data_IF_402022955556
#
_entry.id   IF_402022955556
#
_cell.length_a   1.000
_cell.length_b   1.000
_cell.length_c   1.000
_cell.angle_alpha   90.00
_cell.angle_beta   90.00
_cell.angle_gamma   90.00
#
_symmetry.space_group_name_H-M   'P 1'
#
loop_
_entity.id
_entity.type
_entity.pdbx_description
1 polymer ?
#
# COMPACT_ATOMS: atom_id res chain seq x y z
N UNK A 1 -12.59 -23.83 -8.51
CA UNK A 1 -12.05 -23.75 -6.85
C UNK A 1 -13.09 -22.28 -6.11
N UNK A 2 -13.81 -22.42 -5.37
CA UNK A 2 -14.94 -21.58 -4.81
C UNK A 2 -13.89 -20.59 -3.93
N UNK A 3 -14.11 -19.07 -4.05
CA UNK A 3 -13.22 -18.48 -3.07
C UNK A 3 -14.01 -18.88 -1.69
N UNK A 4 -13.70 -18.69 -0.48
CA UNK A 4 -14.43 -18.17 0.84
C UNK A 4 -15.18 -17.00 0.71
N UNK A 5 -16.44 -17.35 1.25
CA UNK A 5 -17.09 -16.04 1.59
C UNK A 5 -16.92 -14.80 1.58
N UNK A 6 -15.90 -15.02 2.64
CA UNK A 6 -15.51 -13.87 2.84
C UNK A 6 -14.40 -12.86 2.00
N UNK A 7 -13.89 -13.49 1.26
CA UNK A 7 -12.85 -13.39 -0.34
C UNK A 7 -14.55 -12.46 -1.35
N UNK A 8 -15.29 -13.11 -1.27
CA UNK A 8 -16.56 -12.41 -2.50
C UNK A 8 -17.23 -11.20 -1.94
N UNK A 9 -17.68 -11.34 -0.23
CA UNK A 9 -18.50 -10.30 0.07
C UNK A 9 -17.39 -9.33 0.11
N UNK A 10 -16.50 -9.32 0.53
CA UNK A 10 -15.37 -8.09 0.92
C UNK A 10 -14.94 -7.66 -0.55
N UNK A 11 -14.97 -8.50 -1.73
CA UNK A 11 -14.88 -8.28 -3.15
C UNK A 11 -16.06 -6.97 -3.74
N UNK A 12 -17.47 -7.49 -3.01
CA UNK A 12 -18.67 -7.00 -3.76
C UNK A 12 -18.61 -5.92 -2.87
N UNK A 13 -18.48 -5.56 -1.20
CA UNK A 13 -18.39 -4.50 -0.94
C UNK A 13 -17.83 -3.35 -1.56
N UNK A 14 -16.48 -3.77 -1.69
CA UNK A 14 -15.62 -2.78 -2.71
C UNK A 14 -15.66 -2.12 -4.06
N UNK A 15 -16.30 -3.37 -4.47
CA UNK A 15 -17.34 -2.66 -5.96
C UNK A 15 -18.32 -1.85 -5.74
N UNK A 16 -18.72 -1.76 -4.87
CA UNK A 16 -20.17 -1.07 -4.54
C UNK A 16 -19.44 0.24 -3.90
N UNK A 17 -18.56 0.07 -2.84
CA UNK A 17 -18.52 1.74 -2.42
C UNK A 17 -16.69 1.98 -2.17
N UNK A 18 -15.96 1.50 -3.13
CA UNK A 18 -14.71 1.80 -3.31
C UNK A 18 -13.49 2.80 -2.16
N UNK A 19 -14.24 4.37 -2.00
CA UNK A 19 -13.75 5.09 -1.61
C UNK A 19 -13.84 4.70 0.13
N UNK A 20 -14.86 4.18 0.81
CA UNK A 20 -14.85 3.88 1.70
C UNK A 20 -13.83 2.47 2.20
N UNK A 21 -13.39 1.84 1.39
CA UNK A 21 -12.66 0.38 1.24
C UNK A 21 -10.88 0.94 0.94
N UNK A 22 -10.84 2.33 1.42
CA UNK A 22 -9.26 3.18 0.66
C UNK A 22 -9.00 3.32 -0.61
N UNK A 23 -9.65 2.28 -1.78
CA UNK A 23 -9.26 2.25 -3.03
C UNK A 23 -9.42 3.91 -3.36
N UNK A 24 -7.87 4.58 -4.14
CA UNK A 24 -7.36 5.98 -4.48
C UNK A 24 -6.00 6.04 -4.13
N UNK A 25 -5.36 7.16 -3.94
CA UNK A 25 -4.22 7.65 -3.80
C UNK A 25 -4.28 8.54 -3.70
N UNK A 26 -2.89 9.14 -2.87
CA UNK A 26 -2.33 10.23 -2.37
C UNK A 26 -1.31 10.79 -3.11
N UNK A 27 -0.97 12.38 -3.24
CA UNK A 27 0.17 12.86 -3.22
C UNK A 27 1.34 12.15 -3.23
N UNK A 28 2.22 11.39 -4.30
CA UNK A 28 3.52 10.80 -3.43
C UNK A 28 4.59 11.78 -3.48
N UNK A 29 4.54 12.71 -4.00
CA UNK A 29 5.69 14.22 -3.29
C UNK A 29 5.09 14.65 -1.74
N UNK A 30 3.77 13.98 -1.49
CA UNK A 30 3.60 14.54 0.18
C UNK A 30 4.87 14.30 0.76
N UNK A 31 5.29 15.35 2.03
CA UNK A 31 6.39 14.48 2.81
C UNK A 31 5.71 13.42 3.70
N UNK A 32 4.25 13.47 4.19
CA UNK A 32 3.95 12.88 5.20
C UNK A 32 2.82 11.14 4.63
N UNK A 33 3.97 11.18 3.31
CA UNK A 33 3.05 9.56 2.55
C UNK A 33 4.17 8.92 1.88
N UNK A 34 4.04 7.50 1.81
CA UNK A 34 5.29 6.81 1.87
C UNK A 34 4.31 5.93 0.84
N UNK A 35 5.12 5.73 -0.21
CA UNK A 35 4.50 4.45 -1.63
C UNK A 35 5.37 3.63 -1.70
N UNK A 36 4.86 2.40 -1.80
CA UNK A 36 5.08 0.91 -1.85
C UNK A 36 3.99 0.04 -3.05
N UNK A 37 5.19 -0.21 -4.71
CA UNK A 37 4.41 -0.54 -5.75
C UNK A 37 5.16 -2.02 -6.12
N UNK A 38 3.94 -2.80 -5.88
CA UNK A 38 4.76 -4.40 -6.01
C UNK A 38 3.61 -4.88 -7.24
N UNK A 39 4.40 -5.80 -8.10
CA UNK A 39 4.31 -6.63 -9.33
C UNK A 39 4.39 -7.62 -9.47
N UNK A 40 3.31 -8.78 -9.60
CA UNK A 40 3.41 -10.62 -9.83
C UNK A 40 3.13 -10.92 -11.03
N UNK A 41 4.59 -10.77 -11.98
CA UNK A 41 4.68 -10.83 -12.70
C UNK A 41 4.06 -12.13 -13.35
N UNK A 42 3.78 -13.32 -12.67
CA UNK A 42 3.13 -14.50 -13.20
C UNK A 42 1.89 -14.12 -13.15
N UNK A 43 1.33 -13.72 -13.05
CA UNK A 43 -0.57 -13.46 -12.72
C UNK A 43 -0.88 -11.79 -13.00
N UNK A 44 -0.16 -11.37 -13.47
CA UNK A 44 -0.24 -9.95 -13.93
C UNK A 44 -0.50 -8.79 -12.85
N UNK A 45 -1.10 -9.48 -11.32
CA UNK A 45 -1.05 -8.43 -10.61
C UNK A 45 -0.01 -7.61 -10.18
N UNK A 46 -0.95 -6.20 -9.97
CA UNK A 46 0.27 -5.20 -9.46
C UNK A 46 -0.79 -4.49 -8.09
N UNK A 47 -0.37 -3.53 -7.33
CA UNK A 47 -0.40 -3.40 -6.19
C UNK A 47 0.08 -1.84 -5.90
N UNK A 48 0.11 -0.96 -5.95
CA UNK A 48 0.61 -0.06 -5.54
C UNK A 48 -0.41 0.84 -4.24
N UNK A 49 0.61 0.60 -2.83
CA UNK A 49 0.07 0.92 -1.57
C UNK A 49 0.81 2.64 -1.41
N UNK A 50 -0.38 3.05 -0.48
CA UNK A 50 0.08 4.62 0.24
C UNK A 50 -0.21 4.59 1.35
N UNK A 51 0.87 5.25 2.29
CA UNK A 51 0.47 5.48 3.45
C UNK A 51 0.91 6.50 4.12
N UNK A 52 -0.29 6.82 5.11
CA UNK A 52 -0.09 8.51 5.25
C UNK A 52 0.42 8.48 6.62
N UNK A 53 1.44 9.19 7.56
CA UNK A 53 2.09 8.90 8.51
C UNK A 53 2.06 10.39 9.44
N UNK A 54 1.90 10.13 10.73
CA UNK A 54 1.97 11.34 11.58
C UNK A 54 3.46 11.86 11.62
N UNK A 55 3.52 12.71 12.63
CA UNK A 55 4.94 12.77 13.41
C UNK A 55 5.27 11.71 13.83
N UNK A 56 4.42 10.89 14.81
CA UNK A 56 4.98 9.62 15.76
C UNK A 56 5.04 8.21 15.19
N UNK A 57 5.13 8.11 13.98
CA UNK A 57 5.04 7.57 12.58
C UNK A 57 4.25 6.52 12.83
N UNK A 58 2.76 6.86 12.87
CA UNK A 58 1.92 5.79 13.08
C UNK A 58 0.74 6.33 11.89
N UNK A 59 0.25 5.06 11.21
CA UNK A 59 -0.27 5.05 10.47
C UNK A 59 -1.38 5.58 10.21
N UNK A 60 -1.74 7.03 9.76
CA UNK A 60 -3.52 7.71 9.98
C UNK A 60 -4.45 7.34 8.55
N UNK A 61 -3.97 6.84 7.50
CA UNK A 61 -4.45 6.52 6.44
C UNK A 61 -4.03 5.77 5.36
N UNK A 62 -4.78 5.19 4.80
CA UNK A 62 -4.05 4.22 3.67
C UNK A 62 -4.66 4.73 2.44
N UNK A 63 -4.10 4.28 1.39
CA UNK A 63 -4.73 4.28 0.12
C UNK A 63 -4.13 3.00 -0.93
N UNK A 64 -4.79 2.22 -1.75
CA UNK A 64 -3.96 1.58 -2.10
C UNK A 64 -4.82 1.84 -3.99
N UNK A 65 -4.12 1.17 -5.02
CA UNK A 65 -4.54 0.87 -6.17
C UNK A 65 -4.22 -0.64 -6.40
N UNK A 66 -4.67 -1.34 -7.26
CA UNK A 66 -4.58 -2.87 -7.64
C UNK A 66 -5.13 -3.01 -8.86
N UNK A 67 -4.48 -3.65 -9.76
CA UNK A 67 -4.73 -4.26 -10.79
C UNK A 67 -5.06 -5.64 -10.95
N UNK A 68 -5.55 -7.11 -10.68
CA UNK A 68 -5.58 -7.79 -10.47
C UNK A 68 -6.67 -8.80 -10.38
N UNK A 69 -6.98 -9.84 -9.73
CA UNK A 69 -8.19 -10.93 -9.44
C UNK A 69 -8.83 -10.06 -8.04
N UNK A 70 -10.37 -10.82 -8.14
CA UNK A 70 -11.25 -10.52 -7.36
C UNK A 70 -10.57 -10.38 -5.72
N UNK A 71 -9.63 -11.82 -5.59
CA UNK A 71 -8.92 -12.20 -4.38
C UNK A 71 -7.41 -10.57 -4.41
N UNK A 72 -6.85 -10.28 -4.85
CA UNK A 72 -6.12 -9.07 -5.22
C UNK A 72 -6.63 -7.83 -4.40
N UNK A 73 -8.02 -7.72 -4.64
CA UNK A 73 -9.02 -6.64 -4.31
C UNK A 73 -9.08 -6.72 -2.90
N UNK A 74 -9.70 -8.08 -2.66
CA UNK A 74 -10.20 -8.06 -1.40
C UNK A 74 -9.01 -8.43 -0.35
N UNK A 75 -8.16 -8.77 -0.71
CA UNK A 75 -6.77 -8.99 0.30
C UNK A 75 -6.13 -7.17 0.39
N UNK A 76 -6.35 -6.75 -0.70
CA UNK A 76 -5.71 -5.31 -0.27
C UNK A 76 -6.83 -4.65 0.95
N UNK A 77 -8.22 -4.47 0.67
CA UNK A 77 -8.75 -3.70 1.49
C UNK A 77 -8.49 -4.45 3.10
N UNK A 78 -8.60 -5.68 3.29
CA UNK A 78 -8.19 -6.30 4.30
C UNK A 78 -7.19 -5.78 4.76
N UNK A 79 -6.17 -5.73 4.15
CA UNK A 79 -4.44 -5.65 4.41
C UNK A 79 -4.57 -4.31 4.65
N UNK A 80 -4.90 -3.03 4.29
CA UNK A 80 -5.19 -1.79 4.09
C UNK A 80 -6.09 -1.47 6.36
N UNK A 81 -6.85 -2.27 6.09
CA UNK A 81 -7.53 -2.62 7.98
C UNK A 81 -6.55 -2.53 8.88
N UNK A 82 -5.74 -3.48 8.40
CA UNK A 82 -4.88 -3.97 9.53
C UNK A 82 -3.70 -3.05 9.69
N UNK A 83 -3.15 -2.22 8.57
CA UNK A 83 -2.39 -0.94 8.94
C UNK A 83 -2.60 0.16 9.98
N UNK A 84 -3.93 1.08 9.30
CA UNK A 84 -4.74 1.71 9.85
C UNK A 84 -4.30 1.95 11.75
N UNK A 85 -3.47 2.93 11.79
CA UNK A 85 -3.51 2.97 13.11
C UNK A 85 -2.67 2.59 14.13
N UNK A 86 -1.65 1.53 12.99
CA UNK A 86 -0.59 0.87 13.81
C UNK A 86 0.63 2.14 13.15
N UNK A 87 1.86 1.53 13.61
CA UNK A 87 3.27 2.26 13.88
C UNK A 87 3.72 1.39 12.58
N UNK A 88 4.91 2.08 12.20
CA UNK A 88 5.79 1.54 11.10
C UNK A 88 6.52 0.48 11.59
N UNK A 89 6.99 -0.18 12.75
CA UNK A 89 7.28 -0.86 13.91
C UNK A 89 6.35 -1.91 13.43
N UNK A 90 4.91 -1.78 13.89
CA UNK A 90 4.03 -2.91 13.96
C UNK A 90 3.93 -3.26 12.71
N UNK A 91 3.35 -2.29 11.46
CA UNK A 91 2.94 -2.91 10.31
C UNK A 91 4.35 -3.54 9.63
N UNK A 92 5.50 -3.58 9.92
CA UNK A 92 6.52 -4.79 9.22
C UNK A 92 6.74 -5.68 9.97
N UNK A 93 5.45 -5.84 11.19
CA UNK A 93 5.52 -7.68 11.68
C UNK A 93 4.39 -7.97 10.93
N UNK A 94 3.65 -7.39 9.99
CA UNK A 94 2.26 -7.99 9.51
C UNK A 94 2.89 -9.09 7.98
N UNK A 95 2.67 -10.37 8.26
CA UNK A 95 3.07 -11.31 7.29
C UNK A 95 1.89 -11.84 6.48
N UNK A 96 2.36 -12.11 5.44
CA UNK A 96 1.25 -12.71 3.93
C UNK A 96 0.65 -13.64 4.95
N UNK A 97 1.23 -14.74 5.72
CA UNK A 97 0.46 -15.43 6.27
C UNK A 97 -1.02 -15.26 7.33
N UNK A 98 -0.63 -14.36 7.85
CA UNK A 98 -2.14 -13.39 9.00
C UNK A 98 -3.26 -12.80 7.82
N UNK A 99 -2.54 -12.13 6.47
CA UNK A 99 -3.77 -12.01 5.55
C UNK A 99 -4.31 -12.90 5.25
N UNK A 100 -3.59 -13.89 4.64
CA UNK A 100 -3.96 -15.14 4.14
C UNK A 100 -5.01 -16.02 4.99
N UNK A 101 -5.22 -15.70 6.24
CA UNK A 101 -5.65 -16.61 7.71
C UNK A 101 -6.86 -16.12 7.84
N UNK A 102 -6.55 -14.58 7.56
CA UNK A 102 -7.91 -13.27 7.93
C UNK A 102 -8.68 -14.04 7.03
N UNK A 103 -8.48 -14.02 5.63
CA UNK A 103 -9.42 -14.09 4.66
C UNK A 103 -9.65 -15.71 4.00
N UNK A 104 -8.96 -16.37 4.59
CA UNK A 104 -9.34 -18.05 4.39
C UNK A 104 -8.75 -18.30 2.98
N UNK A 105 -7.69 -17.87 2.42
CA UNK A 105 -7.32 -17.84 0.89
C UNK A 105 -7.07 -19.27 0.74
N UNK A 106 -7.58 -19.77 -0.66
CA UNK A 106 -6.79 -21.04 -0.95
C UNK A 106 -5.80 -21.08 -1.45
N UNK A 107 -4.81 -22.05 -0.95
CA UNK A 107 -3.31 -22.16 -1.18
C UNK A 107 -2.66 -21.44 -2.71
N UNK A 108 -3.97 -21.81 -3.99
CA UNK A 108 -3.44 -21.35 -5.04
C UNK A 108 -3.46 -19.67 -5.57
N UNK A 109 -3.80 -19.02 -4.37
CA UNK A 109 -4.02 -17.80 -4.43
C UNK A 109 -2.67 -17.36 -2.62
N UNK A 110 -2.37 -17.44 -2.07
CA UNK A 110 -1.31 -17.19 -1.38
C UNK A 110 -0.77 -15.99 -1.87
N UNK A 111 -0.55 -15.74 -3.44
CA UNK A 111 0.32 -15.20 -4.26
C UNK A 111 -0.29 -13.72 -3.93
N UNK A 112 -1.75 -13.43 -3.18
CA UNK A 112 -2.26 -12.32 -3.21
C UNK A 112 -2.08 -11.62 -2.10
N UNK A 113 -1.99 -12.62 -1.12
CA UNK A 113 -1.29 -12.15 0.39
C UNK A 113 0.09 -11.75 0.43
N UNK A 114 1.28 -12.38 -0.27
CA UNK A 114 2.95 -12.16 -0.86
C UNK A 114 2.75 -10.97 -1.42
N UNK A 115 2.06 -10.55 -2.35
CA UNK A 115 1.99 -8.89 -2.89
C UNK A 115 1.91 -8.07 -1.69
N UNK A 116 0.65 -8.38 -0.91
CA UNK A 116 0.12 -7.26 -0.03
C UNK A 116 1.30 -7.22 1.04
N UNK A 117 2.21 -7.98 1.63
CA UNK A 117 3.28 -7.93 2.38
C UNK A 117 4.51 -7.35 1.84
N UNK A 118 4.85 -7.60 0.36
CA UNK A 118 6.05 -6.83 -0.46
C UNK A 118 5.41 -5.35 -0.47
N UNK A 119 4.27 -4.94 -1.23
CA UNK A 119 4.17 -4.01 -0.92
C UNK A 119 4.15 -2.73 0.28
N UNK A 120 3.67 -3.49 1.62
CA UNK A 120 4.18 -2.74 2.98
C UNK A 120 5.67 -2.54 2.97
N UNK A 121 6.46 -3.23 2.62
CA UNK A 121 7.75 -3.48 2.96
C UNK A 121 8.36 -2.59 1.99
N UNK A 122 7.90 -2.26 0.91
CA UNK A 122 8.67 -1.29 -0.01
C UNK A 122 7.58 0.36 0.26
N UNK A 123 6.79 0.22 0.69
CA UNK A 123 6.09 2.06 1.62
C UNK A 123 7.42 2.30 2.29
N UNK A 124 7.15 0.97 3.12
CA UNK A 124 8.27 1.48 4.32
C UNK A 124 9.68 1.74 4.42
N UNK A 125 10.01 0.81 3.52
CA UNK A 125 11.33 1.67 2.80
C UNK A 125 11.66 2.97 2.00
N UNK A 126 10.13 3.35 1.64
CA UNK A 126 9.88 4.78 0.97
C UNK A 126 10.26 5.92 1.86
N UNK A 127 9.24 5.53 2.83
CA UNK A 127 9.40 5.93 4.33
C UNK A 127 10.93 6.58 5.25
N UNK A 128 11.80 5.30 4.72
CA UNK A 128 12.80 5.64 5.91
C UNK A 128 13.35 6.58 5.06
N UNK A 129 13.40 6.55 3.58
CA UNK A 129 13.97 8.13 2.99
C UNK A 129 13.53 9.61 3.18
N UNK A 130 12.36 9.42 3.58
CA UNK A 130 11.53 10.41 3.85
C UNK A 130 11.45 11.08 5.42
N UNK A 131 11.77 10.21 6.16
CA UNK A 131 10.93 10.09 7.47
C UNK A 131 11.95 11.45 8.30
N UNK A 132 13.36 11.48 7.62
CA UNK A 132 14.18 12.32 8.42
C UNK A 132 13.58 14.04 8.00
N UNK A 133 13.28 13.72 6.78
CA UNK A 133 12.98 15.38 5.96
C UNK A 133 11.53 16.13 6.90
N UNK A 134 10.75 15.17 6.97
CA UNK A 134 9.63 14.87 7.62
C UNK A 134 9.38 15.28 9.03
N UNK A 135 10.41 14.31 10.27
CA UNK A 135 10.10 14.47 11.44
C UNK A 135 11.39 15.67 11.68
N UNK A 136 12.21 15.85 11.09
CA UNK A 136 13.09 16.81 11.37
C UNK A 136 12.82 18.28 10.82
N UNK A 137 11.80 18.29 10.22
CA UNK A 137 11.37 19.76 9.89
C UNK A 137 10.46 20.31 10.53
N UNK A 138 10.54 19.96 11.75
CA UNK A 138 9.51 20.73 13.60
C UNK A 138 10.93 21.02 14.28
N UNK A 139 12.27 21.37 13.67
CA UNK A 139 13.38 22.02 14.65
C UNK A 139 14.57 22.66 14.05
N UNK A 140 14.21 22.68 12.43
CA UNK A 140 15.65 24.20 12.19
C UNK A 140 14.88 24.93 10.91
N UNK A 141 14.51 26.42 11.46
CA UNK A 141 14.80 27.22 10.80
C UNK A 141 16.02 27.65 10.36
N UNK A 142 16.92 26.95 10.17
CA UNK A 142 18.26 27.57 9.08
C UNK A 142 18.40 26.33 7.88
N UNK A 143 18.78 26.97 7.04
CA UNK A 143 18.33 26.87 5.49
C UNK A 143 20.43 26.14 5.14
N UNK A 144 20.00 25.36 4.11
CA UNK A 144 20.53 24.66 3.35
C UNK A 144 20.22 24.17 1.82
N UNK A 145 19.25 25.13 0.44
CA UNK A 145 19.93 24.60 -0.30
C UNK A 145 20.72 23.40 -0.77
N UNK A 146 19.96 21.97 -1.32
CA UNK A 146 20.97 20.90 -1.74
C UNK A 146 19.40 20.30 -2.75
N UNK A 147 19.48 20.26 -3.83
CA UNK A 147 18.55 19.49 -4.30
C UNK A 147 18.92 18.24 -4.60
N UNK A 148 18.26 16.89 -3.77
CA UNK A 148 18.71 15.54 -4.07
C UNK A 148 18.77 15.35 -5.72
N UNK A 149 20.03 15.02 -5.94
CA UNK A 149 20.31 14.35 -7.66
C UNK A 149 20.19 13.03 -7.26
N UNK A 150 19.14 12.05 -8.20
CA UNK A 150 18.70 11.02 -8.59
C UNK A 150 17.10 10.43 -8.92
N UNK A 151 16.97 11.56 -9.44
CA UNK A 151 15.14 10.70 -9.46
C UNK A 151 15.49 10.61 -11.46
N UNK A 152 15.36 8.76 -10.96
CA UNK A 152 15.20 7.88 -12.21
C UNK A 152 14.08 8.27 -12.77
N UNK A 153 13.84 9.40 -14.13
CA UNK A 153 12.26 9.27 -14.35
C UNK A 153 12.15 8.11 -15.06
N UNK A 154 11.06 7.36 -14.54
CA UNK A 154 10.63 6.12 -15.14
C UNK A 154 8.90 6.81 -15.40
N UNK A 155 9.07 7.25 -17.21
CA UNK A 155 8.38 7.44 -17.33
C UNK A 155 7.25 6.82 -17.53
N UNK A 156 6.04 7.15 -17.04
CA UNK A 156 4.64 6.29 -17.21
C UNK A 156 4.46 6.21 -18.40
N UNK A 157 4.08 5.08 -19.14
CA UNK A 157 3.15 4.64 -20.30
C UNK A 157 2.06 5.17 -19.77
N UNK A 158 1.46 5.99 -20.51
CA UNK A 158 0.16 6.86 -21.25
C UNK A 158 -0.58 5.54 -21.40
N UNK A 159 -1.26 4.47 -21.19
CA UNK A 159 -2.45 4.56 -21.95
C UNK A 159 -4.22 4.00 -20.88
N UNK A 160 -4.57 4.83 -20.81
CA UNK A 160 -5.98 5.04 -20.37
C UNK A 160 -6.60 3.51 -20.29
N UNK A 161 -6.99 3.56 -19.69
CA UNK A 161 -8.29 2.16 -19.75
C UNK A 161 -8.97 2.40 -18.21
N UNK A 162 -9.94 3.48 -18.67
CA UNK A 162 -11.15 4.32 -17.59
C UNK A 162 -11.78 2.57 -17.58
N UNK A 163 -12.42 2.66 -16.50
CA UNK A 163 -13.27 2.04 -16.15
C UNK A 163 -13.55 2.55 -14.88
#
# INVERSE_FOLDING_TARGET
MAYSQKVVDRFEEVLKNPEQHSVGKFDPNDADVATGMTGAPACGDVMKLQLKLDKNEKITDVKFKTYGCGSAIASSTMFVEMLVGKTVEEAQLIKDRDIAEALELPSIKLHCSVLAEASIKDALKNWDGKREEFIGSSDSMIGHNNPPQGLLQIEEPTTTVEI
#
